data_IF_129385803596
#
_entry.id   IF_129385803596
#
_cell.length_a   1.000
_cell.length_b   1.000
_cell.length_c   1.000
_cell.angle_alpha   90.00
_cell.angle_beta   90.00
_cell.angle_gamma   90.00
#
_symmetry.space_group_name_H-M   'P 1'
#
loop_
_entity.id
_entity.type
_entity.pdbx_description
1 polymer ?
#
# COMPACT_ATOMS: atom_id res chain seq x y z
N UNK A 1 -4.56 0.06 -16.21
CA UNK A 1 -5.08 -0.01 -15.34
C UNK A 1 -6.14 0.37 -15.17
N UNK A 2 -7.61 -0.32 -14.81
CA UNK A 2 -8.88 0.10 -15.21
C UNK A 2 -9.53 0.42 -13.62
N UNK A 3 -9.98 1.39 -13.07
CA UNK A 3 -11.05 0.97 -11.42
C UNK A 3 -11.86 0.17 -12.07
N UNK A 4 -12.22 -0.83 -10.99
CA UNK A 4 -13.30 -1.79 -10.71
C UNK A 4 -14.45 -0.78 -10.74
N UNK A 5 -14.39 0.13 -10.23
CA UNK A 5 -15.60 0.45 -9.71
C UNK A 5 -16.47 1.58 -10.69
N UNK A 6 -15.65 2.47 -11.52
CA UNK A 6 -16.38 3.58 -11.87
C UNK A 6 -15.70 3.42 -13.64
N UNK A 7 -14.79 2.33 -13.52
CA UNK A 7 -14.03 2.08 -15.32
C UNK A 7 -12.95 3.42 -15.85
N UNK A 8 -12.65 4.22 -14.89
CA UNK A 8 -11.83 4.89 -15.15
C UNK A 8 -10.65 4.71 -14.98
N UNK A 9 -9.50 5.12 -16.18
CA UNK A 9 -8.22 4.84 -16.06
C UNK A 9 -7.86 5.42 -14.87
N UNK A 10 -6.59 4.52 -14.30
CA UNK A 10 -6.02 5.02 -12.93
C UNK A 10 -4.74 5.25 -13.28
N UNK A 11 -4.03 5.89 -12.22
CA UNK A 11 -3.13 6.48 -12.26
C UNK A 11 -1.93 6.12 -11.36
N UNK A 12 -0.62 5.89 -12.00
CA UNK A 12 0.51 5.78 -11.06
C UNK A 12 0.91 6.32 -10.18
N UNK A 13 0.81 6.78 -9.26
CA UNK A 13 1.63 7.55 -8.15
C UNK A 13 2.42 6.86 -6.93
N UNK A 14 3.33 7.33 -6.24
CA UNK A 14 4.16 7.26 -5.21
C UNK A 14 3.65 7.94 -3.67
N UNK A 15 3.58 7.23 -3.20
CA UNK A 15 3.74 7.82 -1.17
C UNK A 15 3.27 7.09 -0.53
N UNK A 16 2.63 7.32 0.90
CA UNK A 16 1.97 6.45 1.72
C UNK A 16 0.72 6.67 2.17
N UNK A 17 0.74 5.08 2.26
CA UNK A 17 -1.12 4.63 2.81
C UNK A 17 -0.86 3.56 3.83
N UNK A 18 -2.12 3.49 4.31
CA UNK A 18 -2.38 2.80 5.41
C UNK A 18 -2.61 1.45 5.06
N UNK A 19 -2.09 0.48 4.92
CA UNK A 19 -2.41 -1.33 5.49
C UNK A 19 -3.23 -1.69 6.47
N UNK A 20 -4.12 -2.33 6.51
CA UNK A 20 -4.65 -3.21 7.63
C UNK A 20 -4.54 -4.61 7.49
N UNK A 21 -3.60 -5.49 8.24
CA UNK A 21 -3.23 -7.20 8.25
C UNK A 21 -3.79 -7.87 9.55
N UNK A 22 -4.40 -8.13 9.24
CA UNK A 22 -4.85 -9.02 10.96
C UNK A 22 -4.99 -8.14 11.68
N UNK A 23 -5.66 -7.40 11.50
CA UNK A 23 -6.58 -6.20 12.65
C UNK A 23 -5.16 -5.34 13.16
N UNK A 24 -4.17 -5.68 12.59
CA UNK A 24 -3.26 -4.27 12.95
C UNK A 24 -2.78 -3.64 11.67
N UNK A 25 -2.50 -1.92 12.12
CA UNK A 25 -2.52 -0.84 11.46
C UNK A 25 -1.06 -0.67 10.89
N UNK A 26 -0.72 -0.48 9.92
CA UNK A 26 0.80 -0.58 9.51
C UNK A 26 0.60 0.99 8.27
N UNK A 27 1.48 1.44 8.44
CA UNK A 27 2.01 2.90 7.77
C UNK A 27 3.07 2.36 6.63
N UNK A 28 2.30 2.52 5.14
CA UNK A 28 3.31 1.91 4.45
C UNK A 28 3.95 3.37 3.88
N UNK A 29 5.29 3.50 3.47
CA UNK A 29 6.12 4.58 3.08
C UNK A 29 6.40 4.72 2.09
N UNK A 30 6.78 5.38 0.64
CA UNK A 30 7.36 5.21 -0.59
C UNK A 30 6.58 3.74 -1.50
N UNK A 31 5.61 3.42 -1.44
CA UNK A 31 4.92 2.47 -1.87
C UNK A 31 4.46 3.14 -3.51
N UNK A 32 4.74 2.01 -4.46
CA UNK A 32 3.71 2.52 -5.89
C UNK A 32 2.66 1.99 -5.87
N UNK A 33 1.68 2.87 -5.93
CA UNK A 33 0.17 2.40 -6.00
C UNK A 33 -0.72 2.69 -7.63
N UNK A 34 -1.61 2.17 -8.01
CA UNK A 34 -2.48 2.78 -8.64
C UNK A 34 -3.90 3.65 -8.24
N UNK A 35 -4.39 5.09 -8.41
CA UNK A 35 -5.08 5.36 -7.89
C UNK A 35 -6.22 5.77 -8.92
N UNK A 36 -7.45 6.01 -8.99
CA UNK A 36 -8.53 6.39 -10.08
C UNK A 36 -9.17 7.85 -9.06
N UNK A 37 -8.56 8.48 -10.29
CA UNK A 37 -8.93 10.18 -9.57
C UNK A 37 -10.35 10.52 -9.90
N UNK A 38 -11.42 9.65 -9.78
CA UNK A 38 -12.74 9.92 -9.85
C UNK A 38 -13.42 9.53 -8.94
N UNK A 39 -12.32 8.42 -8.14
CA UNK A 39 -13.96 7.65 -6.90
C UNK A 39 -12.60 7.43 -5.92
N UNK A 40 -11.33 8.11 -6.15
CA UNK A 40 -10.15 7.73 -5.19
C UNK A 40 -10.06 6.69 -4.90
N UNK A 41 -10.44 5.14 -4.99
CA UNK A 41 -10.00 3.93 -4.96
C UNK A 41 -8.36 3.87 -5.33
N UNK A 42 -7.90 2.96 -4.54
CA UNK A 42 -6.42 2.95 -4.38
C UNK A 42 -5.87 1.01 -4.77
N UNK A 43 -5.51 0.96 -5.48
CA UNK A 43 -5.03 -0.53 -6.03
C UNK A 43 -3.08 -0.59 -6.05
N UNK A 44 -2.92 -2.00 -5.55
CA UNK A 44 -1.62 -2.65 -5.88
C UNK A 44 -1.61 -3.28 -6.79
N UNK A 45 -0.16 -3.44 -7.31
CA UNK A 45 -0.03 -4.41 -8.62
C UNK A 45 -0.15 -5.78 -7.50
N UNK A 46 -0.23 -7.09 -7.76
CA UNK A 46 0.42 -8.42 -7.40
C UNK A 46 1.79 -8.20 -7.10
N UNK A 47 2.62 -7.59 -7.45
CA UNK A 47 3.86 -7.83 -6.63
C UNK A 47 4.53 -6.92 -6.28
N UNK A 48 3.61 -5.62 -5.54
CA UNK A 48 4.07 -4.84 -5.07
C UNK A 48 3.20 -5.48 -4.01
N UNK A 49 1.87 -5.89 -3.57
CA UNK A 49 1.27 -6.65 -2.35
C UNK A 49 1.98 -7.80 -1.67
N UNK A 50 2.46 -8.82 -2.54
CA UNK A 50 3.35 -9.96 -2.31
C UNK A 50 4.63 -9.50 -1.44
N UNK A 51 5.17 -8.31 -2.07
CA UNK A 51 6.17 -7.77 -1.22
C UNK A 51 5.95 -6.94 0.36
N UNK A 52 4.84 -6.18 0.45
CA UNK A 52 3.88 -5.95 1.68
C UNK A 52 3.79 -6.84 2.62
N UNK A 53 3.34 -7.89 1.71
CA UNK A 53 2.75 -9.36 3.03
C UNK A 53 4.11 -10.05 3.57
N UNK A 54 4.88 -9.82 2.48
CA UNK A 54 6.27 -10.43 3.47
C UNK A 54 6.79 -9.71 4.35
N UNK A 55 6.95 -8.68 4.11
CA UNK A 55 7.42 -7.53 5.16
C UNK A 55 6.91 -8.04 6.08
N UNK A 56 5.41 -8.10 6.11
CA UNK A 56 4.80 -7.93 7.26
C UNK A 56 5.59 -9.21 8.06
N UNK A 57 4.90 -9.91 7.27
CA UNK A 57 5.08 -11.94 7.93
C UNK A 57 6.89 -11.85 8.57
N UNK A 58 7.33 -10.79 8.03
CA UNK A 58 8.59 -10.82 8.16
C UNK A 58 9.35 -10.04 9.19
N UNK A 59 8.35 -9.70 9.65
CA UNK A 59 8.61 -8.11 10.75
C UNK A 59 9.86 -7.73 10.32
N UNK A 60 10.13 -6.99 8.97
CA UNK A 60 10.48 -5.59 8.33
C UNK A 60 10.24 -4.52 8.75
N UNK A 61 10.13 -3.89 9.76
CA UNK A 61 9.25 -2.86 10.12
C UNK A 61 9.73 -1.93 11.28
N UNK A 62 9.61 -0.98 11.40
CA UNK A 62 9.85 -0.43 12.78
C UNK A 62 8.64 0.31 13.11
N UNK A 63 8.47 0.23 14.40
CA UNK A 63 7.56 0.13 15.32
C UNK A 63 7.63 2.25 16.09
N UNK A 64 6.28 2.51 15.93
CA UNK A 64 6.54 3.81 16.20
C UNK A 64 5.67 4.17 17.68
N UNK A 65 5.83 4.58 18.44
CA UNK A 65 5.12 5.33 20.17
C UNK A 65 3.93 5.13 19.70
N UNK A 66 3.37 5.51 18.74
CA UNK A 66 1.92 5.24 18.30
C UNK A 66 1.51 4.27 18.63
N UNK A 67 2.17 3.10 18.68
CA UNK A 67 1.58 1.82 18.36
C UNK A 67 1.43 1.48 16.70
N UNK A 68 2.23 1.88 15.83
CA UNK A 68 2.24 2.37 14.46
C UNK A 68 3.18 1.29 13.57
N UNK A 69 2.80 0.58 12.76
CA UNK A 69 4.41 -0.52 12.23
C UNK A 69 4.56 0.62 10.87
N UNK A 70 5.67 0.73 10.79
CA UNK A 70 5.65 1.78 9.26
C UNK A 70 6.60 0.66 8.76
N UNK A 71 6.57 0.88 7.09
CA UNK A 71 6.86 -0.11 6.31
C UNK A 71 7.52 0.59 4.96
N UNK A 72 8.59 0.20 4.77
CA UNK A 72 9.16 1.36 3.14
C UNK A 72 8.49 -0.04 2.15
N UNK A 73 7.54 1.11 1.38
CA UNK A 73 7.06 0.35 0.19
C UNK A 73 7.72 0.45 -1.12
N UNK A 74 9.11 0.87 -1.39
CA UNK A 74 9.99 0.62 -2.55
C UNK A 74 10.11 -0.69 -2.86
N UNK A 75 9.66 -0.72 -4.03
CA UNK A 75 9.71 -1.98 -4.71
C UNK A 75 11.21 -2.59 -5.22
N UNK A 76 11.50 -3.41 -5.03
CA UNK A 76 13.09 -3.97 -5.45
C UNK A 76 14.16 -4.23 -4.55
#
# INVERSE_FOLDING_TARGET
>A
MECAVCHSKMVLKKGEIDLRVEGRLYLVQNVLYEECPRCGEKVFSPEVSQMLYEKVKNKEYTEQTINVAVLDGTYG
#
